data_IF_186475188352
#
_entry.id   IF_186475188352
#
_cell.length_a   1.000
_cell.length_b   1.000
_cell.length_c   1.000
_cell.angle_alpha   90.00
_cell.angle_beta   90.00
_cell.angle_gamma   90.00
#
_symmetry.space_group_name_H-M   'P 1'
#
loop_
_entity.id
_entity.type
_entity.pdbx_description
1 polymer ?
#
# COMPACT_ATOMS: atom_id res chain seq x y z
N UNK A 1 25.18 46.97 32.56
CA UNK A 1 24.59 46.55 31.38
C UNK A 1 25.55 45.34 31.38
N UNK A 2 25.71 44.16 30.83
CA UNK A 2 26.93 43.25 30.21
C UNK A 2 25.56 42.41 29.50
N UNK A 3 26.09 42.74 28.07
CA UNK A 3 26.10 42.21 27.11
C UNK A 3 26.26 41.05 26.95
N UNK A 4 26.22 39.90 27.05
CA UNK A 4 26.91 38.45 26.54
C UNK A 4 26.40 38.35 25.25
N UNK A 5 26.71 38.30 24.12
CA UNK A 5 26.49 37.74 22.89
C UNK A 5 27.36 36.36 22.58
N UNK A 6 26.95 35.13 23.20
CA UNK A 6 27.15 33.87 23.18
C UNK A 6 26.89 33.42 21.59
N UNK A 7 27.49 32.81 20.99
CA UNK A 7 27.49 32.86 19.20
C UNK A 7 26.51 31.45 19.06
N UNK A 8 26.41 31.26 18.15
CA UNK A 8 25.74 30.75 17.59
C UNK A 8 26.99 29.15 16.64
N UNK A 9 26.19 28.34 17.26
CA UNK A 9 27.08 27.11 16.69
C UNK A 9 26.24 26.06 15.55
N UNK A 10 25.83 26.84 14.55
CA UNK A 10 26.21 26.29 13.24
C UNK A 10 26.72 25.28 12.75
N UNK A 11 26.13 24.15 12.82
CA UNK A 11 26.63 22.48 12.55
C UNK A 11 26.56 22.58 11.05
N UNK A 12 27.54 22.65 10.49
CA UNK A 12 27.31 22.58 9.18
C UNK A 12 27.61 21.17 8.36
N UNK A 13 26.68 20.23 8.27
CA UNK A 13 26.86 19.04 7.75
C UNK A 13 27.05 19.13 5.81
N UNK A 14 28.23 18.75 5.39
CA UNK A 14 29.01 18.40 4.26
C UNK A 14 28.23 17.80 3.43
N UNK A 15 27.16 17.82 2.40
CA UNK A 15 26.55 16.94 1.65
C UNK A 15 27.75 16.89 0.71
N UNK A 16 28.44 15.76 0.23
CA UNK A 16 29.16 15.58 -0.97
C UNK A 16 28.51 15.11 -1.80
N UNK A 17 28.35 15.63 -3.00
CA UNK A 17 28.02 15.08 -4.11
C UNK A 17 29.16 14.82 -5.15
N UNK A 18 28.93 13.19 -5.49
CA UNK A 18 29.70 12.65 -6.53
C UNK A 18 28.87 12.25 -7.66
N UNK A 19 29.55 13.66 -9.01
CA UNK A 19 29.09 13.26 -10.36
C UNK A 19 30.19 12.72 -10.63
N UNK A 20 29.73 11.67 -11.57
CA UNK A 20 30.98 10.73 -13.02
C UNK A 20 30.15 10.36 -13.77
N UNK A 21 30.42 11.52 -14.35
CA UNK A 21 30.22 11.56 -15.94
C UNK A 21 31.72 10.59 -16.66
N UNK A 22 31.52 9.41 -17.43
CA UNK A 22 32.54 9.76 -18.32
C UNK A 22 32.03 8.39 -19.37
N UNK A 23 31.93 8.75 -20.29
CA UNK A 23 31.64 8.09 -22.03
C UNK A 23 32.92 7.54 -22.08
N UNK A 24 32.67 5.86 -22.84
CA UNK A 24 33.53 5.29 -23.64
C UNK A 24 32.50 3.88 -24.51
N UNK A 25 32.42 4.86 -26.12
CA UNK A 25 32.08 3.77 -27.48
C UNK A 25 32.24 2.18 -27.36
N UNK A 26 30.65 1.71 -27.90
CA UNK A 26 30.56 0.77 -29.22
C UNK A 26 32.00 0.43 -29.59
N UNK A 27 31.19 -1.00 -29.60
CA UNK A 27 31.98 -1.76 -31.18
C UNK A 27 30.81 -3.16 -31.13
N UNK A 28 30.65 -3.69 -32.42
CA UNK A 28 29.98 -4.55 -32.36
C UNK A 28 30.23 -6.20 -32.75
N UNK A 29 29.85 -7.23 -33.14
CA UNK A 29 29.71 -8.68 -33.90
C UNK A 29 29.73 -9.39 -33.13
N UNK A 30 29.79 -10.96 -33.59
CA UNK A 30 28.51 -11.65 -33.91
C UNK A 30 28.73 -13.28 -34.07
N UNK A 31 27.47 -13.90 -33.64
CA UNK A 31 27.36 -15.40 -34.02
C UNK A 31 28.50 -16.13 -33.53
N UNK A 32 27.36 -17.10 -32.50
CA UNK A 32 28.20 -18.74 -32.95
C UNK A 32 28.10 -19.89 -32.04
N UNK A 33 27.17 -20.48 -31.45
CA UNK A 33 26.95 -21.94 -31.22
C UNK A 33 26.86 -22.63 -29.97
N UNK A 34 25.97 -23.15 -29.84
CA UNK A 34 25.93 -24.81 -28.66
C UNK A 34 25.68 -24.01 -26.93
N UNK A 35 24.98 -24.79 -26.29
CA UNK A 35 24.78 -25.79 -26.22
C UNK A 35 23.61 -26.27 -25.19
N UNK A 36 22.48 -26.55 -25.94
CA UNK A 36 20.77 -26.85 -25.24
C UNK A 36 21.26 -28.39 -24.07
N UNK A 37 21.30 -27.86 -22.99
CA UNK A 37 20.76 -28.62 -21.61
C UNK A 37 19.58 -28.02 -21.19
N UNK A 38 17.97 -28.61 -21.71
CA UNK A 38 17.31 -28.82 -21.07
C UNK A 38 17.05 -29.35 -19.82
N UNK A 39 17.34 -28.74 -18.58
CA UNK A 39 16.71 -29.27 -17.67
C UNK A 39 15.41 -28.79 -17.30
N UNK A 40 14.50 -29.57 -17.31
CA UNK A 40 13.05 -29.66 -16.66
C UNK A 40 12.20 -28.37 -16.27
N UNK A 41 11.52 -28.25 -16.84
CA UNK A 41 10.34 -27.32 -16.29
C UNK A 41 9.80 -28.18 -15.69
N UNK A 42 10.05 -27.82 -14.18
CA UNK A 42 8.90 -28.35 -12.94
C UNK A 42 7.05 -27.57 -12.78
N UNK A 43 6.91 -28.41 -13.69
CA UNK A 43 5.05 -28.12 -13.84
C UNK A 43 4.79 -27.87 -12.73
N UNK A 44 5.04 -26.83 -11.37
CA UNK A 44 4.39 -26.45 -10.35
C UNK A 44 2.97 -26.31 -11.29
N UNK A 45 2.18 -27.24 -11.18
CA UNK A 45 0.79 -26.72 -11.09
C UNK A 45 0.66 -25.97 -9.93
N UNK A 46 0.26 -24.07 -9.50
CA UNK A 46 0.15 -23.70 -8.77
C UNK A 46 -0.38 -24.15 -7.81
N UNK A 47 0.55 -24.26 -6.79
CA UNK A 47 -0.25 -24.67 -5.33
C UNK A 47 -1.33 -23.76 -5.06
N UNK A 48 -2.28 -24.12 -4.60
CA UNK A 48 -3.20 -22.99 -4.09
C UNK A 48 -2.79 -22.84 -2.58
N UNK A 49 -2.04 -21.66 -3.05
CA UNK A 49 -1.09 -20.43 -1.71
C UNK A 49 -2.87 -20.07 -1.13
N UNK A 50 -3.22 -20.72 0.14
CA UNK A 50 -4.28 -20.54 1.15
C UNK A 50 -4.01 -18.72 1.22
N UNK A 51 -4.92 -17.99 0.93
CA UNK A 51 -5.27 -16.32 1.29
C UNK A 51 -4.56 -15.73 2.39
N UNK A 52 -3.19 -15.08 2.79
CA UNK A 52 -3.33 -14.59 3.89
C UNK A 52 -4.30 -13.61 4.69
N UNK A 53 -3.75 -14.13 6.35
CA UNK A 53 -5.43 -13.25 6.52
C UNK A 53 -5.63 -11.92 6.36
N UNK A 54 -5.08 -11.21 5.66
CA UNK A 54 -5.51 -9.49 5.52
C UNK A 54 -5.87 -10.10 3.85
N UNK A 55 -6.06 -10.73 3.00
CA UNK A 55 -6.74 -11.03 1.52
C UNK A 55 -7.79 -11.85 2.09
N UNK A 56 -7.67 -12.54 2.67
CA UNK A 56 -9.03 -13.08 3.27
C UNK A 56 -9.74 -12.13 4.45
N UNK A 57 -9.80 -11.10 4.84
CA UNK A 57 -10.53 -9.95 5.51
C UNK A 57 -10.82 -9.06 4.46
N UNK A 58 -10.13 -8.89 3.39
CA UNK A 58 -10.94 -8.13 2.23
C UNK A 58 -12.00 -8.72 1.31
N UNK A 59 -11.60 -10.51 0.67
CA UNK A 59 -12.67 -10.76 0.89
C UNK A 59 -13.69 -10.86 1.21
N UNK A 60 -13.50 -11.14 2.72
CA UNK A 60 -15.34 -10.89 3.94
C UNK A 60 -15.69 -9.35 3.55
N UNK A 61 -14.72 -8.31 3.81
CA UNK A 61 -15.19 -7.08 3.74
C UNK A 61 -16.14 -7.11 2.05
N UNK A 62 -15.33 -7.66 1.51
CA UNK A 62 -15.88 -7.06 -0.72
C UNK A 62 -17.47 -8.16 -0.44
N UNK A 63 -17.25 -8.89 0.18
CA UNK A 63 -18.61 -9.95 0.32
C UNK A 63 -19.94 -9.42 1.43
N UNK A 64 -19.36 -8.57 2.16
CA UNK A 64 -20.46 -7.75 2.94
C UNK A 64 -20.90 -6.75 2.15
N UNK A 65 -20.16 -6.03 1.47
CA UNK A 65 -20.71 -5.02 0.13
C UNK A 65 -21.11 -5.34 -0.92
N UNK A 66 -21.61 -6.75 -1.00
CA UNK A 66 -22.58 -6.93 -2.35
C UNK A 66 -23.68 -6.40 -2.65
N UNK A 67 -24.92 -6.67 -3.36
CA UNK A 67 -25.85 -6.88 -3.93
C UNK A 67 -27.27 -5.78 -3.20
N UNK A 68 -26.73 -6.12 -1.26
CA UNK A 68 -27.52 -5.33 -0.78
C UNK A 68 -26.76 -4.67 0.33
N UNK A 69 -26.04 -3.72 0.63
CA UNK A 69 -24.99 -4.04 1.49
C UNK A 69 -25.21 -2.90 2.86
N UNK A 70 -25.57 -3.54 3.77
CA UNK A 70 -25.75 -2.84 5.31
C UNK A 70 -24.52 -2.54 5.76
N UNK A 71 -24.42 -1.21 6.11
CA UNK A 71 -23.36 -0.88 7.29
C UNK A 71 -23.14 -1.78 8.37
N UNK A 72 -24.59 -2.01 8.90
CA UNK A 72 -24.21 -3.35 10.17
C UNK A 72 -23.68 -4.43 9.81
N UNK A 73 -23.49 -5.07 8.62
CA UNK A 73 -23.20 -6.22 8.26
C UNK A 73 -21.25 -6.33 8.24
N UNK A 74 -21.14 -4.35 7.81
CA UNK A 74 -19.96 -4.47 7.44
C UNK A 74 -18.99 -4.23 9.05
N UNK A 75 -19.60 -3.52 9.86
CA UNK A 75 -19.45 -3.26 11.26
C UNK A 75 -18.95 -4.66 11.70
N UNK A 76 -19.85 -5.50 11.48
CA UNK A 76 -19.55 -7.07 12.08
C UNK A 76 -18.35 -7.96 11.61
N UNK A 77 -18.17 -7.95 10.41
CA UNK A 77 -17.27 -7.85 9.86
C UNK A 77 -15.59 -7.13 10.01
N UNK A 78 -15.66 -6.28 10.55
CA UNK A 78 -14.77 -5.42 11.03
C UNK A 78 -14.90 -5.75 12.21
N UNK A 79 -15.06 -5.72 13.23
CA UNK A 79 -15.49 -6.35 14.69
C UNK A 79 -15.16 -7.83 14.95
N UNK A 80 -14.91 -8.57 14.03
CA UNK A 80 -14.50 -10.22 14.26
C UNK A 80 -13.02 -10.05 13.73
N UNK A 81 -12.67 -9.50 12.94
CA UNK A 81 -10.82 -9.50 12.48
C UNK A 81 -10.32 -9.54 13.53
N UNK A 82 -9.00 -10.26 13.58
CA UNK A 82 -8.20 -10.27 14.99
C UNK A 82 -6.93 -9.65 14.46
N UNK A 83 -6.99 -8.55 13.00
CA UNK A 83 -5.67 -8.00 12.49
C UNK A 83 -5.76 -6.98 13.33
N UNK A 84 -4.58 -6.15 13.26
CA UNK A 84 -4.10 -4.96 14.16
C UNK A 84 -5.30 -3.94 13.70
N UNK A 85 -6.01 -3.15 13.80
CA UNK A 85 -6.82 -2.07 13.80
C UNK A 85 -6.33 -1.42 12.68
N UNK A 86 -5.44 -0.88 12.27
CA UNK A 86 -4.02 0.01 11.33
C UNK A 86 -4.52 -1.24 10.29
N UNK A 87 -4.41 -2.50 9.97
CA UNK A 87 -4.94 -3.48 8.38
C UNK A 87 -5.84 -3.47 8.47
N UNK A 88 -6.85 -3.58 9.21
CA UNK A 88 -8.44 -3.94 9.36
C UNK A 88 -8.82 -2.30 8.66
N UNK A 89 -8.39 -1.13 9.05
CA UNK A 89 -8.53 -0.11 8.32
C UNK A 89 -7.78 0.11 6.76
N UNK A 90 -6.91 -0.34 6.40
CA UNK A 90 -6.22 -1.03 5.27
C UNK A 90 -6.90 -1.77 4.63
N UNK A 91 -7.27 -2.80 4.85
CA UNK A 91 -7.74 -3.73 4.09
C UNK A 91 -9.36 -3.21 3.75
N UNK A 92 -10.30 -2.32 4.30
CA UNK A 92 -11.62 -1.92 4.18
C UNK A 92 -11.04 -0.77 3.37
N UNK A 93 -10.13 0.30 3.41
CA UNK A 93 -9.99 1.21 2.44
C UNK A 93 -9.77 -0.02 0.95
N UNK A 94 -9.04 -0.89 0.99
CA UNK A 94 -8.62 -1.43 -0.20
C UNK A 94 -9.55 -2.34 -0.72
N UNK A 95 -10.79 -2.83 0.09
CA UNK A 95 -12.19 -3.21 -0.53
C UNK A 95 -12.75 -2.34 -1.34
N UNK A 96 -13.21 -0.86 -0.94
CA UNK A 96 -13.91 -0.01 -0.81
C UNK A 96 -13.25 0.55 -2.34
N UNK A 97 -11.96 0.58 -2.32
CA UNK A 97 -11.49 1.65 -3.49
C UNK A 97 -10.57 0.82 -4.10
N UNK A 98 -9.48 -0.17 -4.08
CA UNK A 98 -8.97 -1.05 -5.05
C UNK A 98 -9.09 -1.38 -6.10
N UNK A 99 -8.11 -1.00 -7.23
CA UNK A 99 -8.60 -1.09 -8.41
C UNK A 99 -9.44 0.24 -8.89
N UNK A 100 -10.14 1.32 -8.27
CA UNK A 100 -10.85 2.28 -8.86
C UNK A 100 -10.10 3.52 -9.50
N UNK A 101 -10.22 3.09 -10.70
CA UNK A 101 -9.01 4.40 -11.46
C UNK A 101 -10.18 5.75 -11.53
N UNK A 102 -10.41 6.27 -13.18
CA UNK A 102 -11.42 6.89 -13.29
C UNK A 102 -12.65 6.98 -12.45
N UNK A 103 -13.09 8.19 -11.81
CA UNK A 103 -14.20 7.84 -10.82
C UNK A 103 -14.58 7.51 -9.52
N UNK A 104 -12.95 7.71 -9.37
CA UNK A 104 -12.46 7.45 -7.41
C UNK A 104 -13.49 8.72 -6.89
N UNK A 105 -14.00 9.83 -7.33
CA UNK A 105 -14.46 10.70 -6.06
C UNK A 105 -16.02 10.24 -5.96
N UNK A 106 -16.64 9.73 -7.10
CA UNK A 106 -17.81 9.38 -7.44
C UNK A 106 -18.00 7.74 -6.27
N UNK A 107 -16.68 7.16 -6.25
CA UNK A 107 -17.07 5.85 -5.62
C UNK A 107 -16.71 6.35 -4.05
N UNK A 108 -16.08 7.05 -3.88
CA UNK A 108 -15.79 7.75 -2.69
C UNK A 108 -17.22 8.18 -1.97
N UNK A 109 -17.86 9.06 -2.73
CA UNK A 109 -19.19 9.36 -1.96
C UNK A 109 -20.33 8.37 -2.08
N UNK A 110 -20.21 7.41 -2.98
CA UNK A 110 -21.05 6.46 -2.17
C UNK A 110 -20.82 5.45 -1.44
N UNK A 111 -19.58 4.87 -0.99
CA UNK A 111 -19.39 4.26 -0.01
C UNK A 111 -18.91 5.31 1.40
N UNK A 112 -19.29 6.58 1.43
CA UNK A 112 -19.17 7.59 2.76
C UNK A 112 -19.75 6.58 3.93
N UNK A 113 -20.95 6.34 3.65
CA UNK A 113 -21.29 5.93 4.86
C UNK A 113 -21.25 4.80 5.30
N UNK A 114 -20.13 3.73 4.78
CA UNK A 114 -19.69 2.45 5.43
C UNK A 114 -18.40 3.39 6.43
N UNK A 115 -17.74 3.88 5.64
CA UNK A 115 -16.45 4.65 6.39
C UNK A 115 -17.27 5.09 7.68
N UNK A 116 -18.53 6.04 7.76
CA UNK A 116 -18.91 6.90 9.07
C UNK A 116 -19.08 5.48 9.70
N UNK A 117 -19.82 4.24 9.44
CA UNK A 117 -19.69 3.54 10.47
C UNK A 117 -18.06 2.26 11.10
N UNK A 118 -17.77 2.29 9.94
CA UNK A 118 -15.92 2.24 10.42
C UNK A 118 -15.30 3.06 11.44
N UNK A 119 -16.00 4.26 11.37
CA UNK A 119 -14.96 5.47 12.49
C UNK A 119 -15.91 5.85 13.23
N UNK A 120 -16.23 5.97 14.43
CA UNK A 120 -17.07 5.78 15.35
C UNK A 120 -16.24 7.12 16.14
N UNK A 121 -15.06 7.17 16.37
CA UNK A 121 -14.15 7.98 17.22
C UNK A 121 -13.14 8.63 16.69
N UNK A 122 -12.36 9.44 17.35
CA UNK A 122 -11.35 10.29 16.85
C UNK A 122 -9.75 9.18 16.96
N UNK A 123 -10.11 8.02 17.59
CA UNK A 123 -8.85 7.13 17.32
C UNK A 123 -9.06 6.01 16.05
N UNK A 124 -10.55 5.93 15.51
CA UNK A 124 -10.69 5.16 14.43
C UNK A 124 -10.38 6.44 13.53
N UNK A 125 -10.69 7.94 13.42
CA UNK A 125 -10.39 8.84 12.45
C UNK A 125 -9.02 9.09 12.22
N UNK A 126 -8.13 8.50 12.99
CA UNK A 126 -6.81 8.43 13.21
C UNK A 126 -5.93 7.58 12.34
N UNK A 127 -6.81 6.48 12.55
CA UNK A 127 -6.42 5.11 11.80
C UNK A 127 -6.76 5.34 10.53
N UNK A 128 -8.36 5.93 10.12
CA UNK A 128 -8.22 6.33 8.55
C UNK A 128 -7.32 7.17 8.04
N UNK A 129 -6.82 8.60 8.63
CA UNK A 129 -6.03 9.22 7.85
C UNK A 129 -4.71 8.57 7.58
N UNK A 130 -4.53 7.77 8.65
CA UNK A 130 -2.81 6.61 8.05
C UNK A 130 -3.10 6.02 6.73
N UNK A 131 -4.38 5.64 6.93
CA UNK A 131 -4.55 4.29 6.02
C UNK A 131 -4.76 5.04 4.88
N UNK A 132 -5.34 6.37 4.25
CA UNK A 132 -5.50 7.08 3.54
C UNK A 132 -4.22 7.41 3.14
N UNK A 133 -3.12 7.76 3.89
CA UNK A 133 -1.62 8.03 2.90
C UNK A 133 -1.00 6.46 2.76
N UNK A 134 -1.43 5.46 3.67
CA UNK A 134 -0.45 4.09 3.86
C UNK A 134 -0.91 3.89 1.60
N UNK A 135 -2.60 3.93 1.50
CA UNK A 135 -3.71 4.11 0.11
C UNK A 135 -3.19 4.73 -0.38
N UNK A 136 -2.25 5.69 -0.53
CA UNK A 136 -2.26 6.45 -1.50
C UNK A 136 -0.84 6.54 -1.99
N UNK A 137 0.39 5.77 -1.15
CA UNK A 137 1.54 5.72 -1.37
C UNK A 137 1.85 4.48 -2.47
N UNK A 138 0.70 3.78 -2.07
CA UNK A 138 0.55 2.35 -3.34
C UNK A 138 -0.03 2.88 -4.43
N UNK A 139 -0.31 3.69 -5.06
CA UNK A 139 -1.18 4.07 -5.85
C UNK A 139 -0.23 4.89 -7.12
#
# INVERSE_FOLDING_TARGET
>A
MQEQLSAATAEMVMLSTEETEKKMKQATHKDGSTNGSAKEIPNDKPAVTKPSPYEELIGDIKASLGSAPTPTQLKAVLASSTLPPQDVMNALLEALFGGVGKGFTKEVVKNKKYLAVAVPDEGAQTLLVQAIEAFGGKC
#
